data_IF_198956446260
#
_entry.id   IF_198956446260
#
_cell.length_a   1.000
_cell.length_b   1.000
_cell.length_c   1.000
_cell.angle_alpha   90.00
_cell.angle_beta   90.00
_cell.angle_gamma   90.00
#
_symmetry.space_group_name_H-M   'P 1'
#
loop_
_entity.id
_entity.type
_entity.pdbx_description
1 polymer ?
#
# COMPACT_ATOMS: atom_id res chain seq x y z
N UNK A 1 15.76 21.29 -5.26
CA UNK A 1 15.00 20.58 -6.19
C UNK A 1 15.08 19.00 -7.25
N UNK A 2 16.41 18.39 -6.69
CA UNK A 2 16.48 17.09 -7.44
C UNK A 2 15.24 16.09 -6.56
N UNK A 3 15.01 15.58 -5.05
CA UNK A 3 13.85 14.76 -4.56
C UNK A 3 12.23 15.69 -5.04
N UNK A 4 12.30 16.64 -5.90
CA UNK A 4 11.13 17.08 -6.11
C UNK A 4 11.17 16.25 -7.72
N UNK A 5 12.01 16.54 -8.34
CA UNK A 5 11.91 15.94 -9.26
C UNK A 5 11.78 14.45 -9.29
N UNK A 6 12.71 14.03 -8.43
CA UNK A 6 12.39 12.46 -7.94
C UNK A 6 10.85 12.20 -7.76
N UNK A 7 10.43 12.84 -7.22
CA UNK A 7 8.65 12.19 -6.33
C UNK A 7 7.82 12.51 -7.35
N UNK A 8 8.09 13.74 -8.42
CA UNK A 8 7.65 13.72 -10.20
C UNK A 8 8.14 12.51 -10.82
N UNK A 9 9.25 11.70 -10.82
CA UNK A 9 9.25 11.32 -11.73
C UNK A 9 8.95 9.54 -11.28
N UNK A 10 8.49 9.46 -9.77
CA UNK A 10 8.27 8.00 -9.08
C UNK A 10 6.69 8.50 -9.59
N UNK A 11 5.61 9.32 -9.48
CA UNK A 11 4.61 9.24 -9.60
C UNK A 11 4.14 9.60 -10.75
N UNK A 12 4.62 10.34 -11.55
CA UNK A 12 4.39 10.44 -13.37
C UNK A 12 3.92 8.70 -13.81
N UNK A 13 4.52 8.10 -13.64
CA UNK A 13 4.18 6.89 -14.74
C UNK A 13 2.47 6.16 -13.92
N UNK A 14 2.52 6.45 -12.92
CA UNK A 14 1.16 5.97 -12.21
C UNK A 14 0.13 6.83 -12.93
N UNK A 15 0.43 8.28 -13.05
CA UNK A 15 -0.88 9.56 -13.82
C UNK A 15 -0.98 8.71 -15.41
N UNK A 16 0.11 8.29 -15.73
CA UNK A 16 0.34 8.05 -16.98
C UNK A 16 -0.78 6.56 -17.69
N UNK A 17 -0.50 5.87 -16.36
CA UNK A 17 -1.03 4.36 -16.67
C UNK A 17 -2.54 4.58 -16.50
N UNK A 18 -2.65 5.50 -15.08
CA UNK A 18 -4.29 5.94 -15.06
C UNK A 18 -4.99 6.30 -16.46
N UNK A 19 -4.41 7.59 -16.43
CA UNK A 19 -5.05 8.11 -17.64
C UNK A 19 -4.91 7.32 -18.98
N UNK A 20 -4.15 6.51 -19.55
CA UNK A 20 -4.01 5.56 -20.45
C UNK A 20 -5.90 4.43 -20.04
N UNK A 21 -5.48 3.92 -18.92
CA UNK A 21 -6.74 3.26 -18.27
C UNK A 21 -8.62 3.89 -18.53
N UNK A 22 -8.15 5.32 -18.53
CA UNK A 22 -9.45 6.30 -18.33
C UNK A 22 -9.47 6.06 -19.83
N UNK A 23 -8.84 6.71 -21.12
CA UNK A 23 -8.71 7.12 -22.10
C UNK A 23 -9.38 5.19 -22.93
N UNK A 24 -8.61 4.20 -22.34
CA UNK A 24 -9.40 2.67 -22.94
C UNK A 24 -10.77 2.41 -22.21
N UNK A 25 -10.47 3.06 -21.65
CA UNK A 25 -12.91 3.02 -21.33
C UNK A 25 -13.63 3.98 -21.97
N UNK A 26 -12.67 4.80 -22.86
CA UNK A 26 -13.66 6.02 -23.44
C UNK A 26 -13.78 5.69 -24.68
N UNK A 27 -12.59 4.74 -24.81
CA UNK A 27 -12.49 4.26 -26.12
C UNK A 27 -13.45 3.08 -26.23
N UNK A 28 -13.92 2.42 -25.16
CA UNK A 28 -14.83 1.17 -25.29
C UNK A 28 -14.03 -0.10 -25.04
N UNK A 29 -13.16 0.02 -24.87
CA UNK A 29 -12.42 -1.54 -24.89
C UNK A 29 -12.64 -2.02 -23.22
N UNK A 30 -13.00 -1.25 -22.91
CA UNK A 30 -13.41 -1.46 -21.54
C UNK A 30 -14.69 -1.15 -21.08
N UNK A 31 -15.70 -1.88 -20.85
CA UNK A 31 -17.15 -1.63 -20.04
C UNK A 31 -16.89 -1.90 -18.54
N UNK A 32 -18.29 -1.82 -17.29
CA UNK A 32 -18.14 -2.20 -16.41
C UNK A 32 -17.92 -3.19 -16.00
N UNK A 33 -18.45 -4.71 -16.54
CA UNK A 33 -18.23 -6.31 -16.91
C UNK A 33 -16.72 -6.62 -16.90
N UNK A 34 -15.97 -5.89 -17.63
CA UNK A 34 -14.56 -6.20 -17.93
C UNK A 34 -13.10 -5.66 -16.90
N UNK A 35 -14.02 -4.36 -16.60
CA UNK A 35 -13.07 -3.63 -15.64
C UNK A 35 -13.24 -4.58 -14.15
N UNK A 36 -14.67 -5.14 -13.53
CA UNK A 36 -15.22 -5.71 -12.77
C UNK A 36 -14.34 -7.22 -12.90
N UNK A 37 -14.77 -8.05 -13.74
CA UNK A 37 -13.70 -9.57 -14.37
C UNK A 37 -12.37 -9.14 -14.33
N UNK A 38 -11.49 -8.08 -14.82
CA UNK A 38 -10.25 -7.94 -14.52
C UNK A 38 -9.55 -7.39 -13.20
N UNK A 39 -10.35 -6.93 -12.39
CA UNK A 39 -9.98 -6.57 -10.96
C UNK A 39 -10.53 -7.49 -10.34
N UNK A 40 -11.51 -8.50 -10.63
CA UNK A 40 -10.98 -9.86 -9.97
C UNK A 40 -10.38 -10.56 -10.11
N UNK A 41 -9.71 -10.87 -11.60
CA UNK A 41 -8.85 -11.82 -12.25
C UNK A 41 -7.14 -11.15 -11.29
N UNK A 42 -7.28 -9.65 -11.08
CA UNK A 42 -6.24 -8.70 -10.29
C UNK A 42 -6.26 -9.70 -8.90
N UNK A 43 -7.13 -9.41 -8.14
CA UNK A 43 -7.33 -10.03 -6.76
C UNK A 43 -7.39 -11.27 -6.37
N UNK A 44 -7.48 -12.27 -7.04
CA UNK A 44 -7.31 -13.30 -7.32
C UNK A 44 -6.10 -14.16 -7.66
N UNK A 45 -5.72 -13.62 -8.53
CA UNK A 45 -4.30 -14.34 -9.11
C UNK A 45 -3.09 -13.20 -9.16
N UNK A 46 -3.28 -12.01 -9.28
CA UNK A 46 -2.01 -11.33 -9.64
C UNK A 46 -1.47 -10.57 -8.24
N UNK A 47 -2.56 -9.97 -8.04
CA UNK A 47 -1.96 -9.93 -6.50
C UNK A 47 -1.30 -11.18 -4.98
N UNK A 48 -2.40 -12.00 -5.18
CA UNK A 48 -1.35 -13.24 -4.41
C UNK A 48 -0.46 -13.74 -4.88
N UNK A 49 -0.03 -13.71 -6.13
CA UNK A 49 1.48 -13.82 -6.84
C UNK A 49 2.46 -12.66 -6.60
N UNK A 50 2.16 -11.55 -6.31
CA UNK A 50 2.87 -10.38 -5.88
C UNK A 50 3.22 -10.44 -4.46
N UNK A 51 2.24 -11.15 -3.73
CA UNK A 51 2.63 -10.67 -2.02
C UNK A 51 3.59 -12.16 -1.56
N UNK A 52 3.22 -13.42 -2.27
CA UNK A 52 3.78 -14.62 -2.61
C UNK A 52 5.15 -14.25 -2.39
N UNK A 53 5.52 -13.89 -3.97
CA UNK A 53 6.79 -13.62 -4.90
C UNK A 53 7.73 -12.42 -3.28
N UNK A 54 7.26 -11.51 -3.45
CA UNK A 54 7.66 -10.53 -2.37
C UNK A 54 8.43 -11.15 -1.07
N UNK A 55 7.41 -12.06 -0.49
CA UNK A 55 7.47 -12.56 0.90
C UNK A 55 8.92 -13.69 0.51
N UNK A 56 8.87 -14.47 -0.58
CA UNK A 56 9.25 -15.92 -0.79
C UNK A 56 10.99 -15.22 -1.38
N UNK A 57 11.09 -14.36 -1.87
CA UNK A 57 12.61 -14.04 -2.36
C UNK A 57 13.32 -12.67 -1.31
N UNK A 58 12.28 -12.74 0.12
CA UNK A 58 12.99 -12.07 1.22
C UNK A 58 14.10 -12.88 1.44
N UNK A 59 15.48 -12.27 1.23
CA UNK A 59 16.55 -12.54 2.16
C UNK A 59 17.00 -12.25 3.95
N UNK A 60 16.81 -13.89 4.33
CA UNK A 60 16.68 -13.32 5.91
C UNK A 60 17.96 -13.23 6.32
N UNK A 61 19.38 -13.46 5.43
CA UNK A 61 20.54 -13.39 6.01
C UNK A 61 20.65 -11.73 5.54
N UNK A 62 20.43 -11.15 5.09
CA UNK A 62 20.60 -9.67 4.82
C UNK A 62 19.67 -8.82 5.81
N UNK A 63 18.69 -9.86 6.93
CA UNK A 63 17.98 -8.65 7.90
C UNK A 63 19.02 -8.17 8.73
N UNK A 64 19.51 -7.03 8.54
CA UNK A 64 20.66 -6.37 9.32
C UNK A 64 20.11 -5.26 10.41
N UNK A 65 18.48 -5.21 10.69
CA UNK A 65 18.31 -4.03 11.70
C UNK A 65 16.74 -4.15 11.70
N UNK A 66 16.80 -5.45 12.45
CA UNK A 66 15.39 -6.03 13.44
C UNK A 66 14.52 -5.36 14.23
N UNK A 67 15.38 -4.34 14.87
CA UNK A 67 14.89 -3.05 15.86
C UNK A 67 13.90 -2.47 15.12
N UNK A 68 14.27 -1.60 13.89
CA UNK A 68 13.71 -1.09 12.89
C UNK A 68 12.32 -1.86 12.16
N UNK A 69 12.71 -2.97 11.95
CA UNK A 69 11.43 -3.95 11.53
C UNK A 69 10.33 -4.02 12.25
N UNK A 70 10.56 -4.71 13.64
CA UNK A 70 9.93 -4.92 14.73
C UNK A 70 9.30 -3.09 14.97
N UNK A 71 10.09 -2.26 15.25
CA UNK A 71 9.05 -0.58 15.07
C UNK A 71 8.58 -0.62 14.08
N UNK A 72 9.03 -0.91 13.07
CA UNK A 72 7.62 -0.10 11.76
C UNK A 72 6.69 -1.09 11.94
N UNK A 73 6.31 -2.67 12.07
CA UNK A 73 5.51 -3.55 12.32
C UNK A 73 4.26 -3.01 13.60
N UNK A 74 5.38 -2.41 14.56
CA UNK A 74 4.28 -2.06 15.92
C UNK A 74 3.38 -1.03 15.46
N UNK A 75 4.63 -0.02 14.66
CA UNK A 75 3.50 1.22 14.01
C UNK A 75 2.50 1.35 13.30
N UNK A 76 2.54 0.22 12.57
CA UNK A 76 1.85 0.13 11.43
C UNK A 76 0.39 -0.69 12.23
N UNK A 77 0.69 -1.52 13.13
CA UNK A 77 -0.58 -1.93 13.99
C UNK A 77 -1.02 -1.11 14.74
N UNK A 78 -0.41 -0.36 15.18
CA UNK A 78 -0.79 0.46 16.47
C UNK A 78 -1.58 1.99 15.78
N UNK A 79 -1.31 2.35 14.57
CA UNK A 79 -1.85 3.18 14.01
C UNK A 79 -3.37 2.52 13.12
N UNK A 80 -3.43 1.56 12.56
CA UNK A 80 -4.09 0.48 12.34
C UNK A 80 -5.56 0.41 13.31
N UNK A 81 -5.01 -0.26 14.62
CA UNK A 81 -5.75 -0.41 15.93
C UNK A 81 -6.48 0.99 15.99
N UNK A 82 -5.79 2.41 15.71
CA UNK A 82 -6.39 3.51 16.60
C UNK A 82 -7.24 3.81 16.10
N UNK A 83 -7.10 3.72 14.19
CA UNK A 83 -7.99 4.27 13.11
C UNK A 83 -9.03 2.98 13.37
N UNK A 84 -9.28 1.97 13.94
CA UNK A 84 -10.39 0.65 14.18
C UNK A 84 -11.13 1.64 14.79
N UNK A 85 -10.85 2.59 15.91
CA UNK A 85 -11.16 2.77 17.10
C UNK A 85 -11.95 3.84 16.62
N UNK A 86 -10.87 4.89 16.13
CA UNK A 86 -11.59 6.49 16.05
C UNK A 86 -12.70 6.86 14.71
N UNK A 87 -12.62 5.68 13.34
CA UNK A 87 -12.83 6.19 12.44
C UNK A 87 -14.36 6.12 12.70
N UNK A 88 -15.05 4.78 13.27
CA UNK A 88 -16.32 4.48 13.81
C UNK A 88 -17.09 5.84 14.37
N UNK A 89 -16.71 6.74 15.17
CA UNK A 89 -17.24 7.73 15.23
C UNK A 89 -17.37 8.99 14.28
N UNK A 90 -16.56 9.17 13.41
CA UNK A 90 -16.46 10.03 12.65
C UNK A 90 -17.21 9.63 10.87
N UNK A 91 -17.20 8.28 10.76
CA UNK A 91 -18.36 7.83 9.60
C UNK A 91 -18.65 6.96 9.76
N UNK A 92 -19.72 7.12 9.27
CA UNK A 92 -21.24 5.99 10.17
C UNK A 92 -21.00 4.98 8.88
N UNK A 93 -20.98 4.84 7.35
CA UNK A 93 -21.00 4.04 6.77
C UNK A 93 -19.75 2.96 6.83
N UNK A 94 -20.28 1.71 6.77
CA UNK A 94 -19.06 0.86 6.94
C UNK A 94 -18.57 0.29 5.89
N UNK A 95 -18.52 0.53 4.93
CA UNK A 95 -17.80 0.35 3.23
C UNK A 95 -16.83 1.25 3.30
N UNK A 96 -17.46 2.66 3.75
CA UNK A 96 -16.53 3.41 3.89
C UNK A 96 -15.92 3.52 4.95
N UNK A 97 -15.84 3.67 6.26
CA UNK A 97 -14.60 3.08 7.51
C UNK A 97 -13.92 2.37 7.10
N UNK A 98 -13.85 0.87 6.37
CA UNK A 98 -12.28 -0.32 6.35
C UNK A 98 -11.89 1.14 5.13
N UNK A 99 -12.37 1.38 3.91
CA UNK A 99 -11.56 2.49 2.89
C UNK A 99 -10.60 3.54 3.98
N UNK A 100 -11.60 4.22 4.72
CA UNK A 100 -10.92 4.96 5.44
C UNK A 100 -9.45 4.50 5.74
N UNK A 101 -9.56 3.53 6.85
CA UNK A 101 -9.11 2.92 7.32
C UNK A 101 -7.82 2.45 6.96
N UNK A 102 -8.30 1.95 5.99
CA UNK A 102 -6.82 1.67 5.00
C UNK A 102 -6.28 2.42 4.40
N UNK A 103 -6.65 3.56 3.83
CA UNK A 103 -6.02 4.74 3.20
C UNK A 103 -4.91 5.51 3.85
N UNK A 104 -5.38 5.39 5.20
CA UNK A 104 -4.38 6.05 6.03
C UNK A 104 -3.51 5.08 6.53
N UNK A 105 -3.46 3.78 7.02
CA UNK A 105 -2.80 2.97 7.08
C UNK A 105 -1.42 2.36 6.04
N UNK A 106 -1.93 2.40 4.98
CA UNK A 106 -2.00 1.14 3.71
C UNK A 106 -1.17 2.60 2.89
N UNK A 107 0.56 2.08 3.07
CA UNK A 107 1.37 2.56 2.00
C UNK A 107 1.75 2.34 0.90
N UNK A 108 1.95 3.02 0.02
CA UNK A 108 2.52 2.23 -1.28
C UNK A 108 4.29 2.36 -1.43
N UNK A 109 4.45 1.93 -0.27
CA UNK A 109 5.76 1.95 0.25
C UNK A 109 7.01 1.43 -1.02
N UNK A 110 6.37 0.06 -1.91
CA UNK A 110 7.05 -0.50 -3.04
C UNK A 110 7.31 0.54 -3.79
N UNK A 111 6.63 1.38 -4.14
CA UNK A 111 6.67 2.12 -5.37
C UNK A 111 7.08 3.41 -5.30
N UNK A 112 7.74 4.40 -3.87
CA UNK A 112 8.81 5.19 -3.43
C UNK A 112 9.70 4.36 -2.84
N UNK A 113 9.59 3.36 -1.90
CA UNK A 113 10.76 2.85 -1.03
C UNK A 113 12.18 2.67 -1.66
N UNK A 114 12.51 2.21 -2.71
CA UNK A 114 13.93 1.24 -3.31
C UNK A 114 13.73 2.94 -4.33
N UNK A 115 13.09 3.83 -4.92
CA UNK A 115 13.68 4.68 -5.92
C UNK A 115 14.08 6.10 -4.89
N UNK A 116 13.46 6.22 -3.33
CA UNK A 116 13.82 7.33 -3.07
C UNK A 116 15.00 7.09 -1.99
N UNK A 117 15.23 5.76 -1.54
CA UNK A 117 16.18 5.16 -0.96
C UNK A 117 17.44 5.63 -1.32
N UNK A 118 17.42 5.40 -3.05
CA UNK A 118 18.46 5.06 -3.75
C UNK A 118 18.55 6.32 -4.03
N UNK A 119 18.07 7.44 -4.54
CA UNK A 119 18.04 8.80 -4.60
C UNK A 119 19.08 9.58 -3.62
N UNK A 120 19.11 8.88 -2.31
CA UNK A 120 19.24 9.74 -0.85
C UNK A 120 20.99 9.53 -0.31
N UNK A 121 20.90 7.76 -0.58
CA UNK A 121 22.25 7.38 -0.31
C UNK A 121 22.87 6.22 -0.73
N UNK A 122 22.38 6.40 -2.23
CA UNK A 122 22.87 5.34 -3.13
C UNK A 122 22.40 4.09 -3.57
N UNK A 123 23.39 3.15 -4.25
CA UNK A 123 22.53 1.80 -4.32
C UNK A 123 22.74 0.92 -3.16
N UNK A 124 23.69 0.77 -1.99
CA UNK A 124 24.00 0.17 -1.09
C UNK A 124 22.94 -0.06 0.04
N UNK A 125 22.73 1.08 -0.05
CA UNK A 125 20.76 1.68 0.54
C UNK A 125 19.53 0.69 0.63
N UNK A 126 19.70 0.07 -0.52
CA UNK A 126 18.60 -0.86 -1.01
C UNK A 126 18.35 -2.14 -0.19
N UNK A 127 19.14 -2.20 0.40
CA UNK A 127 18.99 -3.27 1.39
C UNK A 127 17.66 -3.14 2.22
N UNK A 128 18.10 -1.66 2.95
CA UNK A 128 17.32 -1.57 4.11
C UNK A 128 15.63 -1.25 3.73
N UNK A 129 15.33 -0.67 2.61
CA UNK A 129 14.29 -0.91 2.53
C UNK A 129 13.68 -1.93 1.61
N UNK A 130 14.41 -2.63 1.10
CA UNK A 130 13.97 -4.23 0.77
C UNK A 130 13.31 -5.15 2.41
N UNK A 131 14.07 -5.19 2.89
CA UNK A 131 13.77 -5.94 4.48
C UNK A 131 12.38 -5.12 4.76
N UNK A 132 12.54 -3.70 4.94
CA UNK A 132 11.54 -2.84 5.66
C UNK A 132 9.73 -3.18 4.32
N UNK A 133 10.34 -4.06 3.52
CA UNK A 133 8.98 -4.00 2.12
C UNK A 133 8.86 -5.52 2.76
N UNK A 134 9.84 -6.42 3.42
CA UNK A 134 9.39 -7.47 3.27
C UNK A 134 8.10 -8.12 4.56
N UNK A 135 8.61 -6.97 5.39
CA UNK A 135 7.24 -7.41 6.86
C UNK A 135 6.53 -6.05 6.30
N UNK A 136 6.56 -4.96 6.03
CA UNK A 136 5.66 -3.68 5.89
C UNK A 136 4.29 -4.51 5.20
N UNK A 137 5.18 -4.93 4.18
CA UNK A 137 3.88 -5.72 3.02
C UNK A 137 2.83 -6.56 3.50
N UNK A 138 3.41 -7.46 3.97
CA UNK A 138 2.52 -8.46 4.33
C UNK A 138 1.67 -8.62 5.78
N UNK A 139 2.23 -7.40 6.67
CA UNK A 139 1.69 -6.60 7.66
C UNK A 139 0.26 -5.66 6.97
N UNK A 140 0.55 -4.89 6.16
CA UNK A 140 -0.30 -4.34 6.10
C UNK A 140 -1.44 -4.94 4.61
N UNK A 141 -1.39 -6.44 4.01
CA UNK A 141 -2.15 -6.99 3.53
C UNK A 141 -3.47 -7.36 4.94
N UNK A 142 -2.80 -8.17 5.37
CA UNK A 142 -3.09 -9.17 6.57
C UNK A 142 -4.04 -7.73 7.32
N UNK A 143 -3.83 -6.89 7.61
CA UNK A 143 -4.71 -5.88 8.26
C UNK A 143 -5.67 -5.64 7.84
N UNK A 144 -5.35 -5.29 6.49
CA UNK A 144 -6.14 -4.70 5.15
C UNK A 144 -7.73 -5.84 5.56
N UNK A 145 -7.20 -7.13 5.24
CA UNK A 145 -8.23 -8.09 4.67
C UNK A 145 -9.22 -8.06 6.95
N UNK A 146 -8.64 -7.79 7.78
CA UNK A 146 -9.20 -8.18 8.87
C UNK A 146 -9.85 -6.60 8.68
N UNK A 147 -9.62 -5.35 8.28
CA UNK A 147 -10.14 -3.97 8.47
C UNK A 147 -11.45 -4.05 7.46
N UNK A 148 -10.90 -4.60 6.31
CA UNK A 148 -12.78 -4.69 5.76
C UNK A 148 -13.67 -6.17 6.30
N UNK A 149 -13.30 -7.20 6.68
CA UNK A 149 -13.91 -7.77 7.30
C UNK A 149 -14.65 -7.61 8.71
N UNK A 150 -13.80 -6.76 9.28
CA UNK A 150 -14.88 -6.30 10.50
C UNK A 150 -15.58 -5.27 10.10
N UNK A 151 -15.27 -4.70 9.04
CA UNK A 151 -16.73 -3.55 8.53
C UNK A 151 -17.27 -4.15 7.71
N UNK A 152 -16.93 -5.73 8.26
CA UNK A 152 -18.36 -6.10 6.47
C UNK A 152 -19.77 -6.76 6.71
N UNK A 153 -20.61 -6.00 6.35
CA UNK A 153 -22.00 -6.04 6.95
C UNK A 153 -22.62 -5.06 8.28
N UNK A 154 -23.71 -5.70 8.37
CA UNK A 154 -24.25 -5.03 9.70
C UNK A 154 -23.46 -5.03 10.99
N UNK A 155 -23.19 -6.27 11.77
CA UNK A 155 -23.01 -6.82 13.11
C UNK A 155 -20.95 -7.57 12.51
N UNK A 156 -20.35 -7.31 13.67
CA UNK A 156 -19.21 -7.53 14.13
C UNK A 156 -19.95 -9.46 14.52
N UNK A 157 -19.15 -10.35 13.31
CA UNK A 157 -19.40 -11.85 13.16
C UNK A 157 -17.96 -12.46 13.23
N UNK A 158 -17.44 -12.92 14.28
CA UNK A 158 -16.02 -13.45 14.61
C UNK A 158 -15.87 -14.91 13.71
N UNK A 159 -17.02 -15.64 13.50
CA UNK A 159 -16.65 -16.69 12.34
C UNK A 159 -17.11 -16.66 11.29
N UNK A 160 -17.51 -15.06 10.66
CA UNK A 160 -17.45 -14.86 9.02
C UNK A 160 -16.14 -14.13 8.64
N UNK A 161 -15.62 -13.25 9.92
CA UNK A 161 -14.15 -12.78 9.71
C UNK A 161 -13.07 -13.62 9.84
N UNK A 162 -12.88 -14.81 10.60
CA UNK A 162 -11.94 -16.02 10.49
C UNK A 162 -12.22 -16.55 9.53
N UNK A 163 -13.79 -17.16 8.83
CA UNK A 163 -13.73 -17.41 7.28
C UNK A 163 -13.26 -16.76 5.85
N UNK A 164 -13.44 -15.30 6.34
CA UNK A 164 -13.31 -14.71 5.15
C UNK A 164 -11.56 -14.43 5.25
N UNK A 165 -10.76 -14.14 6.39
CA UNK A 165 -9.65 -14.07 6.69
C UNK A 165 -8.78 -15.31 6.09
N UNK A 166 -9.19 -16.89 6.25
CA UNK A 166 -8.39 -17.49 5.99
C UNK A 166 -9.04 -17.95 4.65
N UNK A 167 -10.09 -17.83 4.13
CA UNK A 167 -10.17 -17.90 2.15
C UNK A 167 -9.33 -16.96 1.88
N UNK A 168 -9.53 -15.69 2.44
CA UNK A 168 -8.70 -14.57 0.92
C UNK A 168 -7.55 -14.95 0.86
N UNK A 169 -6.91 -15.08 -0.67
CA UNK A 169 -6.41 -15.72 -0.89
C UNK A 169 -4.87 -14.68 -1.46
N UNK A 170 -5.08 -13.83 -0.85
CA UNK A 170 -3.77 -12.68 0.16
C UNK A 170 -3.54 -13.24 0.90
N UNK A 171 -4.22 -13.81 2.05
CA UNK A 171 -3.65 -13.93 3.35
C UNK A 171 -3.27 -15.88 3.15
N UNK A 172 -3.79 -16.57 2.02
CA UNK A 172 -3.09 -17.65 1.76
C UNK A 172 -2.08 -17.59 0.92
N UNK A 173 -1.85 -16.71 -0.03
CA UNK A 173 -0.08 -16.73 -0.76
C UNK A 173 0.79 -16.21 0.00
N UNK A 174 0.48 -15.20 1.57
CA UNK A 174 0.81 -14.76 2.20
C UNK A 174 1.72 -15.87 3.06
N UNK A 175 0.70 -16.91 3.50
CA UNK A 175 1.05 -17.78 4.48
C UNK A 175 1.92 -19.08 3.46
N UNK A 176 1.60 -19.34 2.89
CA UNK A 176 2.36 -19.92 1.51
C UNK A 176 3.94 -19.55 1.38
N UNK A 177 3.80 -18.17 1.30
CA UNK A 177 5.10 -17.36 0.80
C UNK A 177 6.62 -17.42 2.29
N UNK A 178 5.53 -17.17 3.64
CA UNK A 178 6.23 -17.66 4.74
C UNK A 178 6.50 -19.01 5.33
N UNK A 179 6.00 -20.02 4.77
CA UNK A 179 5.95 -21.01 4.68
C UNK A 179 7.47 -21.79 4.21
N UNK A 180 7.37 -20.92 2.64
CA UNK A 180 8.79 -21.35 1.77
C UNK A 180 9.70 -20.71 1.78
N UNK A 181 9.53 -19.64 2.76
CA UNK A 181 10.60 -18.88 2.72
C UNK A 181 11.15 -19.39 4.14
N UNK A 182 10.49 -20.04 5.59
CA UNK A 182 11.02 -20.78 6.54
C UNK A 182 11.37 -22.00 6.60
N UNK A 183 11.05 -22.68 5.41
CA UNK A 183 11.63 -24.26 4.98
C UNK A 183 12.64 -23.69 4.01
N UNK A 184 12.93 -22.80 3.58
CA UNK A 184 14.06 -22.56 2.62
C UNK A 184 13.95 -23.51 1.16
N UNK A 185 12.76 -23.63 0.86
CA UNK A 185 12.12 -24.23 -0.41
C UNK A 185 13.03 -23.29 -1.92
N UNK A 186 14.05 -24.16 -2.36
CA UNK A 186 13.89 -23.82 -3.66
C UNK A 186 12.82 -23.99 -4.65
N UNK A 187 12.29 -23.15 -5.44
CA UNK A 187 11.92 -23.17 -6.89
C UNK A 187 12.44 -23.96 -7.62
N UNK A 188 11.69 -24.51 -8.71
CA UNK A 188 12.70 -24.87 -10.30
C UNK A 188 12.53 -23.80 -10.61
N UNK A 189 13.84 -23.12 -11.35
CA UNK A 189 13.78 -22.14 -12.49
C UNK A 189 12.15 -21.59 -13.16
N UNK A 190 11.62 -22.60 -14.04
CA UNK A 190 10.74 -21.97 -14.34
C UNK A 190 9.64 -22.20 -13.78
N UNK A 191 9.38 -22.35 -12.57
CA UNK A 191 7.98 -21.75 -11.68
C UNK A 191 8.68 -20.63 -10.96
N UNK A 192 9.71 -20.37 -10.76
CA UNK A 192 10.32 -18.77 -9.62
C UNK A 192 9.97 -17.92 -11.05
N UNK A 193 10.38 -18.31 -12.22
CA UNK A 193 10.05 -17.24 -13.50
C UNK A 193 8.42 -17.43 -13.65
N UNK A 194 8.12 -18.12 -13.80
CA UNK A 194 6.52 -18.01 -13.96
C UNK A 194 5.68 -17.17 -12.63
N UNK A 195 5.86 -17.46 -11.49
CA UNK A 195 5.51 -16.47 -10.14
C UNK A 195 5.95 -14.81 -10.81
N UNK A 196 6.92 -15.02 -10.69
CA UNK A 196 7.70 -13.35 -10.98
C UNK A 196 7.16 -12.50 -12.32
N UNK A 197 6.79 -13.65 -13.16
CA UNK A 197 6.06 -12.46 -14.30
C UNK A 197 5.21 -12.01 -14.23
N UNK A 198 3.90 -12.87 -13.47
CA UNK A 198 2.33 -12.61 -12.82
C UNK A 198 2.74 -11.84 -11.84
N UNK A 199 3.83 -11.69 -11.00
CA UNK A 199 3.40 -10.61 -9.97
C UNK A 199 3.52 -9.08 -10.38
N UNK A 200 4.30 -9.65 -11.43
CA UNK A 200 4.84 -7.98 -12.12
C UNK A 200 3.52 -7.46 -12.72
N UNK A 201 2.64 -8.21 -13.05
CA UNK A 201 1.35 -7.42 -13.32
C UNK A 201 0.61 -6.91 -12.58
N UNK A 202 0.48 -7.25 -11.24
CA UNK A 202 -0.41 -7.04 -10.59
C UNK A 202 -0.49 -5.61 -10.28
N UNK A 203 0.19 -4.84 -10.09
CA UNK A 203 0.20 -3.31 -9.89
C UNK A 203 0.13 -2.34 -10.98
N UNK A 204 0.99 -2.71 -12.80
CA UNK A 204 0.27 -2.01 -13.40
C UNK A 204 -0.97 -2.37 -13.95
N UNK A 205 -1.93 -3.47 -14.01
CA UNK A 205 -3.05 -3.45 -13.69
C UNK A 205 -3.86 -3.15 -13.16
N UNK A 206 -3.87 -3.24 -11.95
CA UNK A 206 -4.52 -2.16 -10.95
C UNK A 206 -4.51 -0.86 -10.70
N UNK A 207 -3.43 -0.28 -11.77
CA UNK A 207 -3.47 1.25 -11.64
C UNK A 207 -4.53 1.56 -13.13
N UNK A 208 -4.21 0.42 -13.82
CA UNK A 208 -5.02 0.86 -15.30
C UNK A 208 -6.51 0.57 -15.24
N UNK A 209 -6.76 -0.44 -14.31
CA UNK A 209 -7.98 -0.53 -14.27
C UNK A 209 -8.96 0.63 -13.31
N UNK A 210 -8.08 1.13 -12.30
CA UNK A 210 -8.22 2.31 -11.16
C UNK A 210 -8.53 3.21 -12.47
N UNK A 211 -8.11 3.62 -13.24
CA UNK A 211 -7.94 4.56 -14.46
C UNK A 211 -9.65 4.29 -15.24
N UNK A 212 -9.84 3.32 -15.73
CA UNK A 212 -10.77 2.80 -16.14
C UNK A 212 -11.68 3.00 -15.57
N UNK A 213 -12.11 2.75 -14.05
CA UNK A 213 -13.09 3.36 -13.22
C UNK A 213 -12.86 4.52 -12.30
N UNK A 214 -12.26 5.12 -12.71
CA UNK A 214 -12.66 6.58 -12.04
C UNK A 214 -13.37 7.55 -12.68
N UNK A 215 -14.09 8.26 -12.20
CA UNK A 215 -14.96 9.08 -11.88
C UNK A 215 -14.84 10.74 -11.17
N UNK A 216 -14.64 11.62 -12.32
CA UNK A 216 -14.10 13.17 -11.45
C UNK A 216 -15.33 13.72 -10.62
N UNK A 217 -17.05 13.32 -11.01
CA UNK A 217 -18.28 13.54 -10.38
C UNK A 217 -17.81 12.92 -8.49
N UNK A 218 -17.28 12.08 -8.21
CA UNK A 218 -17.53 10.96 -7.59
C UNK A 218 -16.78 12.01 -6.27
N UNK A 219 -15.61 13.13 -6.51
CA UNK A 219 -14.65 13.33 -5.99
C UNK A 219 -15.45 14.82 -4.56
N UNK A 220 -16.43 15.28 -5.48
CA UNK A 220 -17.13 16.37 -4.84
C UNK A 220 -18.54 15.22 -3.70
N UNK A 221 -18.57 14.08 -4.18
CA UNK A 221 -19.78 12.96 -3.14
C UNK A 221 -19.03 12.87 -1.52
N UNK A 222 -17.63 12.75 -2.01
CA UNK A 222 -16.49 12.52 -0.93
C UNK A 222 -15.91 13.50 -0.34
N UNK A 223 -16.09 14.69 -0.07
CA UNK A 223 -15.18 15.30 0.29
C UNK A 223 -14.21 15.49 1.44
N UNK A 224 -15.42 14.95 2.46
CA UNK A 224 -15.04 15.04 4.15
C UNK A 224 -14.02 13.11 4.39
N UNK A 225 -14.33 12.55 3.56
CA UNK A 225 -13.38 11.22 3.46
C UNK A 225 -12.20 11.62 2.72
N UNK A 226 -12.17 12.30 1.63
CA UNK A 226 -10.86 12.41 0.99
C UNK A 226 -10.15 13.46 1.73
N UNK A 227 -10.78 14.38 2.84
CA UNK A 227 -9.83 15.58 3.59
C UNK A 227 -9.38 14.71 4.63
N UNK A 228 -10.13 13.80 5.14
CA UNK A 228 -9.64 13.15 6.13
C UNK A 228 -8.62 12.28 5.79
N UNK A 229 -8.57 11.44 4.90
CA UNK A 229 -7.71 9.96 4.30
C UNK A 229 -6.85 10.61 3.82
N UNK A 230 -6.30 11.89 3.02
CA UNK A 230 -5.73 12.23 2.49
C UNK A 230 -4.99 13.33 3.63
N UNK A 231 -5.30 13.73 4.47
CA UNK A 231 -4.60 14.41 5.62
C UNK A 231 -3.92 13.57 6.63
N UNK A 232 -4.82 12.42 6.48
CA UNK A 232 -4.28 11.24 8.01
C UNK A 232 -3.06 10.82 7.21
N UNK A 233 -3.21 10.32 5.88
CA UNK A 233 -2.09 9.31 5.34
C UNK A 233 -1.03 10.32 5.33
N UNK A 234 -1.04 11.78 4.45
CA UNK A 234 0.30 12.15 4.29
C UNK A 234 1.01 13.23 5.13
N UNK A 235 0.15 13.67 5.84
CA UNK A 235 0.11 14.41 7.56
C UNK A 235 0.54 13.40 8.60
N UNK A 236 -0.76 13.58 9.19
CA UNK A 236 -0.78 12.89 10.70
C UNK A 236 0.04 11.70 10.90
N UNK A 237 -0.20 10.75 9.74
CA UNK A 237 0.40 9.57 10.14
C UNK A 237 2.20 9.65 10.20
N UNK A 238 3.04 10.51 9.40
CA UNK A 238 4.26 10.66 9.54
C UNK A 238 4.61 11.61 10.16
N UNK A 239 3.33 12.77 11.17
CA UNK A 239 4.05 13.85 12.10
C UNK A 239 3.73 13.10 12.81
N UNK A 240 3.02 11.75 13.33
CA UNK A 240 3.38 11.17 14.61
C UNK A 240 4.32 9.91 14.70
N UNK A 241 4.63 8.99 13.62
CA UNK A 241 5.69 8.20 13.50
C UNK A 241 7.18 8.55 13.24
N UNK A 242 7.02 9.83 12.47
CA UNK A 242 8.72 10.52 12.51
C UNK A 242 9.36 10.50 13.33
N UNK A 243 8.95 11.63 14.35
CA UNK A 243 9.25 12.11 15.92
C UNK A 243 9.81 11.02 16.78
N UNK A 244 9.30 10.17 16.94
CA UNK A 244 8.72 8.82 17.37
C UNK A 244 9.85 8.15 16.75
N UNK A 245 10.35 7.53 15.92
CA UNK A 245 11.45 7.26 14.94
C UNK A 245 13.08 7.98 15.48
N UNK A 246 12.75 9.26 15.32
CA UNK A 246 13.76 9.74 15.83
C UNK A 246 14.44 9.90 17.08
N UNK A 247 13.25 9.90 18.02
CA UNK A 247 13.46 9.75 19.44
C UNK A 247 13.91 8.11 19.96
N UNK A 248 13.78 7.57 19.21
CA UNK A 248 13.83 6.29 19.34
C UNK A 248 15.48 5.80 18.53
N UNK A 249 16.17 6.95 18.08
CA UNK A 249 17.62 6.79 17.48
C UNK A 249 17.72 6.36 16.29
N UNK A 250 16.84 6.42 15.29
CA UNK A 250 16.60 6.11 14.28
C UNK A 250 17.41 7.31 12.82
N UNK A 251 18.19 6.98 11.99
CA UNK A 251 19.14 8.02 11.47
C UNK A 251 19.10 7.51 10.08
N UNK A 252 19.38 8.54 8.85
CA UNK A 252 20.59 8.01 7.92
C UNK A 252 19.01 7.31 6.62
N UNK A 253 19.60 6.03 6.46
CA UNK A 253 19.17 5.33 5.50
C UNK A 253 17.77 4.42 6.53
N UNK A 254 17.92 4.11 7.53
CA UNK A 254 16.72 3.57 8.44
C UNK A 254 15.60 4.52 8.63
N UNK A 255 15.61 5.66 8.95
CA UNK A 255 14.98 7.12 9.22
C UNK A 255 14.15 7.26 8.12
N UNK A 256 15.27 7.43 6.71
CA UNK A 256 14.46 7.50 5.06
C UNK A 256 13.61 6.85 4.66
N UNK A 257 14.08 5.18 4.63
CA UNK A 257 13.32 4.00 4.21
C UNK A 257 12.15 4.10 5.28
N UNK A 258 12.19 4.59 6.37
CA UNK A 258 10.73 4.30 7.31
C UNK A 258 9.87 5.70 6.81
N UNK A 259 10.37 6.80 6.46
CA UNK A 259 9.54 7.95 6.37
C UNK A 259 8.93 7.69 5.08
N UNK A 260 9.13 6.73 4.04
CA UNK A 260 8.41 6.32 2.78
C UNK A 260 7.86 5.55 2.86
N UNK A 261 8.38 4.41 4.21
CA UNK A 261 7.10 3.62 4.70
C UNK A 261 5.62 4.43 5.28
N UNK A 262 5.58 5.95 6.07
CA UNK A 262 4.79 6.29 6.55
C UNK A 262 4.54 7.39 6.01
N UNK A 263 4.76 7.85 4.90
CA UNK A 263 4.67 8.75 3.84
C UNK A 263 4.15 9.34 2.63
N UNK A 264 4.47 8.02 2.36
CA UNK A 264 4.19 7.14 0.39
C UNK A 264 3.15 7.50 0.74
N UNK A 265 2.33 7.42 -0.66
CA UNK A 265 0.21 7.71 -0.55
C UNK A 265 0.06 6.23 -0.20
N UNK A 266 -1.47 6.25 -0.34
CA UNK A 266 -2.05 5.49 -0.38
C UNK A 266 -1.96 3.95 -0.95
N UNK A 267 -1.67 2.62 -1.31
CA UNK A 267 -1.72 1.69 -1.89
C UNK A 267 -2.43 1.72 -3.09
N UNK A 268 -1.99 1.69 -4.39
CA UNK A 268 -3.11 1.39 -5.26
C UNK A 268 -4.07 0.33 -5.25
N UNK A 269 -3.21 -1.50 -4.85
CA UNK A 269 -4.13 -2.25 -4.28
C UNK A 269 -5.15 -1.75 -3.89
N UNK A 270 -5.05 -1.26 -2.88
CA UNK A 270 -6.38 -0.64 -1.85
C UNK A 270 -8.39 -0.20 -2.99
N UNK A 271 -7.67 0.08 -4.11
CA UNK A 271 -8.75 0.27 -4.99
C UNK A 271 -9.59 -1.29 -5.36
N UNK A 272 -8.23 -1.75 -5.56
CA UNK A 272 -8.48 -3.97 -5.94
C UNK A 272 -9.31 -4.51 -4.90
N UNK A 273 -9.07 -4.17 -4.04
CA UNK A 273 -8.89 -5.09 -2.42
C UNK A 273 -10.74 -4.25 -2.05
N UNK A 274 -10.96 -2.80 -2.21
CA UNK A 274 -12.43 -2.19 -1.82
C UNK A 274 -13.27 -3.03 -2.24
N UNK A 275 -12.72 -3.29 -4.09
CA UNK A 275 -14.14 -3.84 -4.85
C UNK A 275 -14.31 -5.51 -4.46
N UNK A 276 -13.26 -6.10 -4.35
CA UNK A 276 -13.22 -7.54 -4.19
C UNK A 276 -13.60 -7.61 -2.90
N UNK A 277 -14.05 -6.52 -2.05
CA UNK A 277 -14.09 -7.02 -0.64
C UNK A 277 -15.35 -6.47 0.08
N UNK A 278 -16.25 -5.47 -1.53
CA UNK A 278 -18.07 -5.35 -1.25
C UNK A 278 -17.34 -3.89 0.03
N UNK A 279 -16.66 -3.14 -0.46
CA UNK A 279 -16.43 -1.69 0.52
C UNK A 279 -16.85 -0.81 -0.38
N UNK A 280 -16.65 0.58 -0.26
CA UNK A 280 -16.66 1.60 -1.55
C UNK A 280 -15.49 2.26 -2.42
N UNK A 281 -15.61 1.05 -3.24
CA UNK A 281 -14.05 0.95 -4.22
C UNK A 281 -13.94 2.59 -5.21
N UNK A 282 -14.97 3.16 -5.58
CA UNK A 282 -15.32 4.57 -5.89
C UNK A 282 -14.29 5.69 -4.65
N UNK A 283 -14.53 5.47 -2.89
CA UNK A 283 -14.08 6.24 -2.48
C UNK A 283 -12.40 5.73 -2.86
N UNK A 284 -12.36 4.51 -2.45
CA UNK A 284 -10.79 3.93 -2.50
C UNK A 284 -10.25 4.44 -3.48
N UNK A 285 -11.10 4.43 -5.11
CA UNK A 285 -10.25 4.94 -5.93
C UNK A 285 -9.81 6.53 -6.17
N UNK A 286 -10.25 7.46 -5.80
CA UNK A 286 -10.23 8.91 -5.27
C UNK A 286 -9.44 8.86 -4.07
N UNK A 287 -9.17 8.29 -3.24
CA UNK A 287 -8.35 8.30 -1.53
C UNK A 287 -6.83 7.78 -2.89
N UNK A 288 -6.84 6.64 -3.96
CA UNK A 288 -5.65 6.51 -4.12
C UNK A 288 -5.26 7.67 -5.40
N UNK A 289 -5.79 8.09 -6.04
CA UNK A 289 -5.60 9.59 -7.06
C UNK A 289 -5.15 10.61 -6.23
N UNK A 290 -5.73 10.72 -5.28
CA UNK A 290 -5.77 12.20 -5.22
C UNK A 290 -4.49 12.18 -3.73
N UNK A 291 -3.92 11.13 -2.81
CA UNK A 291 -3.31 10.52 -2.19
C UNK A 291 -1.77 10.66 -2.91
N UNK A 292 -1.98 10.24 -4.24
CA UNK A 292 -0.84 10.12 -5.09
C UNK A 292 0.21 11.45 -5.62
N UNK A 293 -1.31 11.91 -6.19
CA UNK A 293 -1.41 13.97 -6.78
C UNK A 293 -0.50 14.24 -5.72
N UNK A 294 -1.14 14.41 -4.14
CA UNK A 294 -0.73 15.47 -3.26
C UNK A 294 0.65 14.74 -2.37
N UNK A 295 0.98 13.37 -2.89
CA UNK A 295 2.44 13.10 -2.59
C UNK A 295 3.22 13.53 -3.09
N UNK A 296 3.59 14.03 -3.70
CA UNK A 296 4.69 14.81 -4.47
C UNK A 296 5.45 15.89 -3.86
N UNK A 297 4.31 16.72 -3.69
CA UNK A 297 4.88 17.87 -2.39
C UNK A 297 4.56 17.20 -0.99
N UNK A 298 4.24 16.65 -0.36
CA UNK A 298 4.32 16.25 1.14
C UNK A 298 5.69 15.67 1.39
N UNK A 299 5.85 14.63 0.34
CA UNK A 299 7.20 13.43 0.18
C UNK A 299 8.46 14.82 0.12
N UNK A 300 8.14 15.24 -0.80
CA UNK A 300 9.32 16.03 -0.92
C UNK A 300 9.49 17.07 0.15
N UNK A 301 8.29 17.87 1.24
CA UNK A 301 8.45 18.34 2.48
C UNK A 301 9.12 17.85 3.36
N UNK A 302 8.62 16.39 3.70
CA UNK A 302 8.72 15.34 4.78
C UNK A 302 10.52 15.42 4.61
N UNK A 303 11.05 15.19 3.16
CA UNK A 303 12.73 14.72 3.21
C UNK A 303 13.28 15.76 3.50
N UNK A 304 12.91 17.46 2.78
CA UNK A 304 13.32 18.42 3.21
C UNK A 304 13.57 18.78 4.55
N UNK A 305 12.29 18.75 5.18
CA UNK A 305 12.60 18.66 7.15
C UNK A 305 13.60 18.00 7.47
N UNK A 306 13.27 16.75 6.92
CA UNK A 306 14.73 15.82 7.62
C UNK A 306 15.66 15.82 7.65
N UNK A 307 16.50 16.73 6.14
CA UNK A 307 17.56 16.87 5.55
C UNK A 307 18.20 18.36 6.60
N UNK A 308 16.77 19.53 6.46
CA UNK A 308 17.34 20.42 7.64
C UNK A 308 17.43 20.68 8.49
N UNK A 309 17.12 19.44 9.33
CA UNK A 309 17.52 19.03 10.72
C UNK A 309 18.33 17.91 11.05
N UNK A 310 19.29 17.46 9.58
CA UNK A 310 20.43 16.64 10.01
C UNK A 310 19.86 15.35 10.58
N UNK A 311 18.97 15.08 9.83
CA UNK A 311 18.49 13.88 10.62
C UNK A 311 18.74 12.72 9.16
N UNK A 312 19.01 12.91 7.88
CA UNK A 312 19.05 12.14 6.68
C UNK A 312 19.38 13.43 5.76
#
# INVERSE_FOLDING_TARGET
>A
MENLILSVNVILPLFFTMSLGYIIKRIGMFNDITLKTMNSLTFKVFLPSLLFYNIYKTDLKTVLNLKLMLFAVTCIISIFLLLCFLIPFIEKDNKNKAVLIQAIFRSNFVIFGIPVTVSLFNQDATGVASMLIAVVIPTFNILSVIGFEIFRGSSINFKNIAKGVVSNPLIIASAVGVSFLALNVQLPTAVDKTISDLSKIATPLAILLLGGSFEFKASTKYLKQLVLGVLGRLIIVPSIFLPIAISIGFRNVELACFLVAVASPTAVSSFTMAEQMDANSELAGQLVVFTSGLSVITVFLWIFILKQLCYI
#
